data_IF_020826705453
#
_entry.id   IF_020826705453
#
_cell.length_a   1.000
_cell.length_b   1.000
_cell.length_c   1.000
_cell.angle_alpha   90.00
_cell.angle_beta   90.00
_cell.angle_gamma   90.00
#
_symmetry.space_group_name_H-M   'P 1'
#
loop_
_entity.id
_entity.type
_entity.pdbx_description
1 polymer ?
#
# COMPACT_ATOMS: atom_id res chain seq x y z
N UNK A 1 -12.71 -9.76 15.32
CA UNK A 1 -14.08 -9.17 14.89
C UNK A 1 -14.85 -8.91 16.40
N UNK A 2 -15.39 -8.08 16.79
CA UNK A 2 -15.98 -8.54 17.97
C UNK A 2 -17.47 -9.35 18.04
N UNK A 3 -17.74 -9.77 19.36
CA UNK A 3 -18.45 -11.06 19.07
C UNK A 3 -20.03 -10.64 18.61
N UNK A 4 -20.08 -9.31 19.13
CA UNK A 4 -21.54 -8.76 18.91
C UNK A 4 -22.07 -8.48 17.38
N UNK A 5 -20.81 -8.58 16.53
CA UNK A 5 -20.97 -8.21 14.78
C UNK A 5 -21.31 -9.77 14.12
N UNK A 6 -22.36 -9.43 13.46
CA UNK A 6 -22.85 -10.62 12.42
C UNK A 6 -21.89 -10.39 11.39
N UNK A 7 -21.06 -11.65 10.50
CA UNK A 7 -20.07 -11.04 9.60
C UNK A 7 -21.10 -11.49 8.60
N UNK A 8 -21.51 -10.83 7.57
CA UNK A 8 -21.91 -10.73 5.97
C UNK A 8 -20.93 -11.40 5.59
N UNK A 9 -19.65 -11.38 5.14
CA UNK A 9 -18.38 -11.24 4.94
C UNK A 9 -17.84 -12.90 4.59
N UNK A 10 -18.25 -13.39 5.13
CA UNK A 10 -18.32 -14.92 5.37
C UNK A 10 -18.20 -15.30 3.96
N UNK A 11 -17.49 -16.10 3.42
CA UNK A 11 -17.40 -16.76 1.88
C UNK A 11 -16.85 -17.98 2.15
N UNK A 12 -17.14 -19.04 1.17
CA UNK A 12 -16.55 -20.49 0.79
C UNK A 12 -15.17 -20.56 0.11
N UNK A 13 -15.24 -19.05 -0.03
CA UNK A 13 -13.64 -18.91 -1.00
C UNK A 13 -12.40 -19.52 -0.14
N UNK A 14 -11.86 -20.68 -0.66
CA UNK A 14 -10.80 -20.73 0.27
C UNK A 14 -9.25 -19.71 0.50
N UNK A 15 -9.22 -19.69 1.64
CA UNK A 15 -7.92 -18.79 2.44
C UNK A 15 -6.74 -18.77 1.46
N UNK A 16 -6.21 -17.74 0.87
CA UNK A 16 -5.08 -17.80 0.11
C UNK A 16 -4.05 -18.52 0.39
N UNK A 17 -3.12 -19.64 0.23
CA UNK A 17 -2.15 -20.24 0.90
C UNK A 17 -1.14 -19.55 1.34
N UNK A 18 -0.77 -18.47 0.52
CA UNK A 18 0.65 -17.66 0.35
C UNK A 18 0.21 -15.94 0.13
N UNK A 19 0.72 -15.44 0.76
CA UNK A 19 0.31 -13.87 0.76
C UNK A 19 1.47 -13.04 0.48
N UNK A 20 2.18 -12.02 -0.06
CA UNK A 20 3.87 -11.70 -0.30
C UNK A 20 3.17 -10.45 -0.61
N UNK A 21 3.69 -9.70 0.19
CA UNK A 21 3.81 -7.79 -0.44
C UNK A 21 5.03 -7.38 -1.34
N UNK A 22 4.87 -6.64 -1.88
CA UNK A 22 5.83 -6.07 -2.50
C UNK A 22 5.90 -4.55 -2.45
N UNK A 23 6.45 -3.79 -2.38
CA UNK A 23 6.58 -2.25 -2.16
C UNK A 23 7.12 -1.41 -3.07
N UNK A 24 6.41 -0.83 -4.03
CA UNK A 24 6.99 0.19 -4.72
C UNK A 24 6.96 2.11 -4.93
N UNK A 25 7.11 2.27 -3.75
CA UNK A 25 7.46 3.30 -2.53
C UNK A 25 8.36 4.35 -3.62
N UNK A 26 9.75 3.20 -3.69
CA UNK A 26 11.26 3.97 -3.46
C UNK A 26 11.16 3.90 -5.49
N UNK A 27 10.43 3.36 -6.10
CA UNK A 27 10.67 2.96 -7.97
C UNK A 27 9.27 3.36 -8.34
N UNK A 28 8.56 2.99 -8.60
CA UNK A 28 6.82 3.73 -9.09
C UNK A 28 6.53 5.02 -7.95
N UNK A 29 6.32 4.84 -7.34
CA UNK A 29 6.12 5.61 -6.06
C UNK A 29 6.41 6.91 -6.24
N UNK A 30 7.64 6.90 -6.73
CA UNK A 30 8.50 8.21 -7.32
C UNK A 30 8.54 8.72 -8.75
N UNK A 31 7.58 7.72 -9.22
CA UNK A 31 7.48 8.16 -11.23
C UNK A 31 6.80 9.35 -11.26
N UNK A 32 5.89 9.94 -10.60
CA UNK A 32 4.63 10.61 -10.46
C UNK A 32 4.86 12.37 -10.55
N UNK A 33 4.85 12.92 -11.57
CA UNK A 33 5.68 14.81 -11.66
C UNK A 33 5.56 15.28 -10.95
N UNK A 34 4.39 15.08 -9.92
CA UNK A 34 4.32 16.20 -8.71
C UNK A 34 5.23 15.65 -7.45
N UNK A 35 5.68 14.25 -7.56
CA UNK A 35 6.51 13.46 -6.25
C UNK A 35 8.22 14.53 -6.26
N UNK A 36 8.15 14.69 -5.36
CA UNK A 36 9.88 15.17 -4.77
C UNK A 36 9.95 13.90 -4.53
N UNK A 37 11.52 14.01 -5.31
CA UNK A 37 12.38 12.69 -5.30
C UNK A 37 13.45 13.25 -3.66
N UNK A 38 12.92 11.86 -2.75
CA UNK A 38 13.76 11.55 -1.65
C UNK A 38 15.38 11.86 -1.58
N UNK A 39 15.92 12.33 -0.60
CA UNK A 39 17.11 12.17 -0.28
C UNK A 39 17.69 10.48 0.14
N UNK A 40 18.66 10.16 -0.57
CA UNK A 40 19.43 8.96 0.10
C UNK A 40 18.89 8.57 1.48
N UNK A 41 18.89 9.41 2.88
CA UNK A 41 18.60 9.31 3.92
C UNK A 41 16.87 9.24 3.99
N UNK A 42 16.35 9.10 3.58
CA UNK A 42 15.08 9.66 3.60
C UNK A 42 14.12 8.23 2.95
N UNK A 43 15.29 7.78 2.08
CA UNK A 43 14.82 6.72 1.20
C UNK A 43 15.46 5.43 1.95
N UNK A 44 16.45 5.29 2.67
CA UNK A 44 16.68 4.71 3.88
C UNK A 44 15.52 4.33 5.36
N UNK A 45 15.48 5.60 5.59
CA UNK A 45 14.31 5.42 6.43
C UNK A 45 12.71 4.83 6.19
N UNK A 46 12.64 5.01 4.60
CA UNK A 46 11.42 4.43 4.05
C UNK A 46 11.41 3.08 4.06
N UNK A 47 12.66 2.59 3.70
CA UNK A 47 13.31 0.66 3.68
C UNK A 47 13.34 0.58 5.01
N UNK A 48 13.79 1.09 6.09
CA UNK A 48 13.52 0.42 7.24
C UNK A 48 12.00 0.43 7.86
N UNK A 49 11.58 1.36 7.35
CA UNK A 49 10.07 1.09 7.94
C UNK A 49 8.96 -0.36 6.93
N UNK A 50 9.40 0.05 5.98
CA UNK A 50 8.76 -1.52 5.08
C UNK A 50 9.40 -2.31 5.73
N UNK A 51 11.04 -2.84 6.26
CA UNK A 51 11.02 -3.83 7.05
C UNK A 51 10.22 -4.04 8.39
N UNK A 52 10.39 -3.21 9.19
CA UNK A 52 9.27 -3.10 10.18
C UNK A 52 7.61 -3.61 10.25
N UNK A 53 7.06 -3.24 8.76
CA UNK A 53 5.68 -3.57 8.49
C UNK A 53 6.09 -5.36 8.45
N UNK A 54 6.98 -5.61 7.78
CA UNK A 54 7.41 -7.40 7.78
C UNK A 54 6.55 -7.04 6.21
N UNK A 55 6.93 -6.26 5.03
CA UNK A 55 7.05 -6.56 3.65
C UNK A 55 7.97 -7.21 3.17
N UNK A 56 7.71 -8.37 2.09
CA UNK A 56 8.75 -9.43 2.02
C UNK A 56 9.58 -8.34 0.81
N UNK A 57 9.16 -7.90 -0.03
CA UNK A 57 9.84 -7.67 -1.04
C UNK A 57 10.07 -5.61 -1.31
N UNK A 58 10.88 -5.02 -1.78
CA UNK A 58 10.41 -4.01 -2.21
C UNK A 58 11.62 -3.35 -3.20
N UNK A 59 10.70 -2.60 -4.47
CA UNK A 59 11.34 -2.02 -5.24
C UNK A 59 12.74 -0.90 -5.11
N UNK A 60 13.83 -1.08 -5.24
CA UNK A 60 14.80 -0.28 -4.97
C UNK A 60 15.30 0.62 -6.34
N UNK A 61 14.48 0.46 -6.61
CA UNK A 61 14.22 1.47 -8.18
C UNK A 61 15.06 1.01 -9.58
N UNK A 62 15.31 1.65 -10.79
CA UNK A 62 14.96 1.34 -12.09
C UNK A 62 16.44 1.96 -12.26
N UNK A 63 17.70 1.14 -11.86
CA UNK A 63 19.47 1.19 -12.37
C UNK A 63 19.46 1.98 -13.59
N UNK A 64 18.73 1.05 -14.76
CA UNK A 64 18.93 1.51 -16.02
C UNK A 64 18.81 2.79 -16.53
N UNK A 65 17.92 3.78 -14.76
CA UNK A 65 17.46 5.52 -15.71
C UNK A 65 19.02 6.25 -15.27
N UNK A 66 19.56 5.76 -14.91
CA UNK A 66 21.31 6.52 -15.12
C UNK A 66 22.21 6.62 -13.64
N UNK A 67 23.16 6.92 -13.44
CA UNK A 67 24.02 6.89 -12.70
C UNK A 67 23.71 7.36 -10.88
N UNK A 68 22.86 8.34 -10.74
CA UNK A 68 22.16 8.44 -9.86
C UNK A 68 21.21 7.51 -9.01
N UNK A 69 20.88 6.51 -9.94
CA UNK A 69 19.93 5.76 -9.61
C UNK A 69 20.74 4.19 -9.14
N UNK A 70 21.26 3.84 -10.36
CA UNK A 70 22.52 3.13 -9.67
C UNK A 70 23.04 3.64 -8.36
N UNK A 71 23.60 4.60 -7.79
CA UNK A 71 23.96 5.03 -6.59
C UNK A 71 23.20 4.67 -5.32
N UNK A 72 22.44 5.34 -5.53
CA UNK A 72 21.03 5.16 -4.27
C UNK A 72 20.69 3.39 -4.32
N UNK A 73 20.36 2.87 -5.36
CA UNK A 73 19.96 1.19 -5.20
C UNK A 73 20.80 0.51 -4.29
N UNK A 74 22.52 1.29 -4.98
CA UNK A 74 23.82 0.41 -4.66
C UNK A 74 23.43 0.48 -2.75
N UNK A 75 23.20 1.78 -2.59
CA UNK A 75 23.61 2.11 -1.22
C UNK A 75 22.34 1.54 -0.44
N UNK A 76 21.14 0.89 -1.37
CA UNK A 76 19.82 0.40 -0.44
C UNK A 76 20.34 -0.62 -0.13
N UNK A 77 20.60 -1.35 -1.59
CA UNK A 77 21.21 -2.87 -1.15
C UNK A 77 22.10 -3.03 0.05
N UNK A 78 23.07 -2.54 0.12
CA UNK A 78 24.06 -2.34 0.94
C UNK A 78 23.24 -2.04 2.38
N UNK A 79 22.45 -1.16 3.04
CA UNK A 79 22.13 -1.52 3.45
C UNK A 79 21.02 -2.81 4.11
N UNK A 80 20.22 -3.12 3.25
CA UNK A 80 20.02 -4.52 3.54
C UNK A 80 20.75 -5.35 4.08
N UNK A 81 21.67 -6.06 3.47
CA UNK A 81 22.72 -6.46 3.91
C UNK A 81 23.67 -6.45 4.86
N UNK A 82 24.26 -5.14 4.81
CA UNK A 82 24.88 -4.43 6.60
C UNK A 82 23.97 -4.57 7.51
N UNK A 83 22.63 -4.01 7.66
CA UNK A 83 21.98 -4.15 8.88
C UNK A 83 20.79 -5.32 8.83
N UNK A 84 21.14 -6.54 8.00
CA UNK A 84 20.62 -7.85 7.97
C UNK A 84 18.58 -7.60 7.95
N UNK A 85 18.70 -6.79 7.39
CA UNK A 85 16.81 -6.56 7.11
C UNK A 85 16.17 -7.54 6.25
N UNK A 86 15.22 -8.14 6.80
CA UNK A 86 14.48 -8.96 6.10
C UNK A 86 13.89 -8.87 4.75
N UNK A 87 13.59 -7.49 4.36
CA UNK A 87 13.16 -7.49 3.02
C UNK A 87 14.40 -7.69 2.10
N UNK A 88 13.30 -8.40 1.12
CA UNK A 88 14.39 -9.14 -0.34
C UNK A 88 14.20 -7.75 -1.49
N UNK A 89 15.49 -7.33 -1.86
CA UNK A 89 15.20 -6.43 -2.75
C UNK A 89 14.89 -6.32 -4.00
N UNK A 90 14.36 -5.79 -4.67
CA UNK A 90 13.97 -6.16 -6.42
C UNK A 90 14.41 -4.62 -6.91
N UNK A 91 14.72 -5.00 -8.40
CA UNK A 91 15.04 -3.89 -8.81
C UNK A 91 14.13 -3.77 -10.58
N UNK A 92 13.44 -2.64 -11.21
CA UNK A 92 13.03 -2.96 -12.50
C UNK A 92 14.16 -2.60 -13.56
N UNK A 93 13.62 -3.41 -14.63
CA UNK A 93 14.81 -2.76 -15.89
C UNK A 93 13.82 -3.16 -16.88
N UNK A 94 13.72 -2.24 -17.84
CA UNK A 94 13.19 -2.64 -19.51
C UNK A 94 13.82 -4.15 -19.65
N UNK A 95 13.25 -4.53 -20.44
CA UNK A 95 13.39 -5.77 -21.15
C UNK A 95 14.96 -5.76 -22.13
N UNK A 96 15.65 -5.27 -21.70
CA UNK A 96 17.35 -4.77 -22.25
C UNK A 96 18.29 -4.89 -21.52
N UNK A 97 19.24 -5.83 -22.16
CA UNK A 97 20.43 -6.60 -21.49
C UNK A 97 21.21 -4.90 -20.98
N UNK A 98 21.22 -4.03 -21.36
CA UNK A 98 21.78 -2.66 -21.20
C UNK A 98 21.20 -2.19 -19.90
N UNK A 99 20.03 -2.14 -19.34
CA UNK A 99 18.99 -2.14 -17.98
C UNK A 99 19.42 -3.09 -16.91
N UNK A 100 19.46 -4.29 -17.02
CA UNK A 100 20.13 -5.33 -16.52
C UNK A 100 21.17 -5.73 -15.91
N UNK A 101 22.47 -5.10 -16.81
CA UNK A 101 23.49 -5.50 -16.56
C UNK A 101 23.96 -4.70 -15.29
N UNK A 102 23.50 -3.05 -14.89
CA UNK A 102 23.56 -2.60 -13.74
C UNK A 102 22.69 -3.49 -12.54
N UNK A 103 22.17 -3.66 -12.51
CA UNK A 103 21.44 -4.83 -11.43
C UNK A 103 22.04 -5.57 -11.17
N UNK A 104 22.62 -6.43 -12.14
CA UNK A 104 23.77 -7.89 -11.87
C UNK A 104 25.02 -7.40 -10.93
N UNK A 105 25.65 -6.15 -11.35
CA UNK A 105 26.48 -5.42 -10.86
C UNK A 105 26.66 -4.75 -9.54
N UNK A 106 25.05 -4.48 -9.15
CA UNK A 106 25.10 -4.06 -8.11
C UNK A 106 24.76 -5.03 -7.22
N UNK A 107 24.41 -6.23 -7.35
CA UNK A 107 23.89 -7.26 -6.47
C UNK A 107 25.32 -7.70 -6.07
N UNK A 108 26.14 -8.17 -7.22
CA UNK A 108 27.31 -8.93 -6.83
C UNK A 108 28.39 -7.57 -6.27
N UNK A 109 28.19 -6.09 -6.30
CA UNK A 109 29.06 -5.57 -5.16
C UNK A 109 28.53 -5.26 -4.03
N UNK A 110 27.17 -5.56 -3.65
CA UNK A 110 26.29 -5.32 -2.28
C UNK A 110 26.84 -6.70 -1.83
N UNK A 111 26.98 -7.31 -2.33
CA UNK A 111 26.85 -9.14 -2.02
C UNK A 111 25.62 -9.45 -1.57
N UNK A 112 24.33 -9.15 -2.57
CA UNK A 112 23.32 -8.92 -1.62
C UNK A 112 22.17 -9.41 -3.38
N UNK A 113 21.52 -11.19 -3.18
CA UNK A 113 20.51 -11.02 -4.26
C UNK A 113 19.59 -9.97 -4.24
N UNK A 114 19.46 -9.99 -5.76
CA UNK A 114 18.71 -8.95 -6.06
C UNK A 114 17.77 -9.55 -7.07
N UNK A 115 16.60 -9.46 -6.99
CA UNK A 115 15.06 -9.83 -8.37
C UNK A 115 15.12 -9.11 -9.28
N UNK A 116 15.70 -9.28 -10.46
CA UNK A 116 14.99 -8.46 -11.68
C UNK A 116 14.09 -8.50 -12.83
N UNK A 117 13.28 -7.58 -12.17
CA UNK A 117 11.82 -6.80 -12.55
C UNK A 117 11.84 -6.86 -13.89
N UNK A 118 11.59 -7.55 -15.04
CA UNK A 118 11.84 -7.23 -16.54
C UNK A 118 10.88 -6.99 -17.37
N UNK A 119 10.29 -5.35 -17.72
CA UNK A 119 9.55 -5.56 -18.00
C UNK A 119 9.04 -4.96 -19.69
N UNK A 120 8.07 -5.41 -20.39
CA UNK A 120 8.04 -5.01 -21.80
C UNK A 120 6.26 -4.93 -21.78
N UNK A 121 5.87 -3.94 -22.59
CA UNK A 121 5.01 -3.73 -23.19
C UNK A 121 3.96 -5.10 -23.91
N UNK A 122 2.40 -5.03 -23.44
CA UNK A 122 2.06 -6.80 -24.07
C UNK A 122 1.00 -5.99 -25.10
N UNK A 123 0.26 -5.06 -25.01
CA UNK A 123 -0.72 -4.87 -25.44
C UNK A 123 -1.00 -4.24 -26.61
N UNK A 124 -2.03 -4.18 -27.90
CA UNK A 124 -2.10 -3.94 -29.39
C UNK A 124 -1.73 -2.81 -29.14
N UNK A 125 -2.14 -2.07 -28.31
CA UNK A 125 -2.22 -0.35 -27.60
C UNK A 125 -0.63 0.24 -28.43
N UNK A 126 0.51 -0.62 -26.98
CA UNK A 126 1.99 -0.42 -26.75
C UNK A 126 2.20 -1.34 -28.10
N UNK A 127 2.12 -2.28 -28.90
CA UNK A 127 2.42 -2.81 -30.13
C UNK A 127 2.29 -2.28 -31.21
N UNK A 128 0.83 -1.29 -31.27
CA UNK A 128 0.75 -0.15 -32.26
C UNK A 128 1.72 0.90 -32.33
N UNK A 129 1.61 1.45 -31.36
CA UNK A 129 2.64 3.03 -31.03
C UNK A 129 3.66 2.62 -30.99
N UNK A 130 4.74 1.48 -30.33
CA UNK A 130 5.98 1.57 -30.76
C UNK A 130 6.15 0.67 -32.25
N UNK A 131 5.68 0.09 -32.79
CA UNK A 131 5.84 -0.62 -34.62
C UNK A 131 6.12 -1.72 -33.73
N UNK A 132 6.10 -2.54 -32.44
CA UNK A 132 6.81 -3.61 -32.65
C UNK A 132 5.84 -5.42 -32.96
N UNK A 133 6.47 -5.79 -33.41
CA UNK A 133 6.07 -7.77 -33.48
C UNK A 133 6.12 -8.30 -32.39
N UNK A 134 4.86 -9.23 -32.69
CA UNK A 134 5.33 -10.46 -31.18
C UNK A 134 6.34 -11.04 -31.66
N UNK A 135 6.64 -11.35 -32.11
CA UNK A 135 8.15 -11.74 -32.80
C UNK A 135 9.51 -11.06 -32.29
N UNK A 136 9.59 -9.55 -32.40
CA UNK A 136 10.64 -8.58 -31.67
C UNK A 136 10.05 -9.10 -29.83
N UNK A 137 8.98 -9.18 -29.85
CA UNK A 137 8.64 -9.12 -28.22
C UNK A 137 9.02 -10.72 -27.45
N UNK A 138 8.97 -11.71 -28.30
CA UNK A 138 9.32 -12.89 -27.81
C UNK A 138 10.93 -12.92 -27.55
N UNK A 139 11.75 -12.62 -29.12
CA UNK A 139 12.92 -12.52 -28.64
C UNK A 139 14.04 -11.55 -27.96
N UNK A 140 13.18 -10.55 -27.37
CA UNK A 140 13.41 -9.34 -26.67
C UNK A 140 13.36 -10.16 -25.43
N UNK A 141 12.43 -10.67 -24.77
CA UNK A 141 11.91 -11.00 -23.24
C UNK A 141 13.01 -12.35 -23.36
N UNK A 142 13.39 -13.18 -24.36
CA UNK A 142 14.04 -14.93 -24.02
C UNK A 142 15.58 -14.04 -23.97
N UNK A 143 15.89 -12.97 -24.94
CA UNK A 143 17.46 -12.65 -24.83
C UNK A 143 17.50 -12.30 -23.21
N UNK A 144 16.73 -10.89 -22.58
CA UNK A 144 16.38 -10.46 -21.51
C UNK A 144 16.44 -11.34 -20.34
N UNK A 145 15.45 -12.42 -20.21
CA UNK A 145 15.50 -13.53 -19.05
C UNK A 145 16.86 -14.50 -19.22
N UNK A 146 16.99 -14.98 -20.29
CA UNK A 146 18.21 -15.73 -20.36
C UNK A 146 19.71 -14.94 -19.89
N UNK A 147 20.06 -13.48 -20.18
CA UNK A 147 20.77 -13.02 -19.81
C UNK A 147 20.92 -12.42 -17.84
N UNK A 148 20.27 -11.64 -17.88
CA UNK A 148 19.49 -12.14 -15.94
C UNK A 148 19.92 -13.43 -15.38
N UNK A 149 19.41 -14.42 -15.76
CA UNK A 149 19.55 -15.84 -14.97
C UNK A 149 21.51 -16.53 -15.46
N UNK A 150 21.97 -15.59 -16.45
CA UNK A 150 23.35 -16.19 -16.49
C UNK A 150 24.20 -15.22 -16.04
N UNK A 151 23.64 -14.11 -15.46
CA UNK A 151 24.01 -13.41 -14.09
C UNK A 151 23.96 -13.97 -12.97
N UNK A 152 23.26 -14.67 -12.27
CA UNK A 152 22.95 -15.41 -11.25
C UNK A 152 22.17 -14.64 -10.63
N UNK A 153 21.13 -13.94 -11.34
CA UNK A 153 19.50 -13.39 -10.55
C UNK A 153 18.54 -14.05 -10.76
N UNK A 154 17.53 -13.96 -10.23
CA UNK A 154 16.32 -14.37 -10.18
C UNK A 154 15.54 -13.13 -11.16
N UNK A 155 14.59 -14.17 -11.53
CA UNK A 155 14.00 -13.03 -12.67
C UNK A 155 12.17 -13.11 -12.13
N UNK A 156 11.31 -12.09 -12.25
CA UNK A 156 10.07 -11.86 -12.25
C UNK A 156 10.27 -10.73 -13.53
N UNK A 157 9.32 -11.65 -14.49
CA UNK A 157 9.24 -11.09 -16.05
C UNK A 157 7.26 -10.90 -15.86
N UNK A 158 7.74 -9.07 -16.43
CA UNK A 158 6.36 -8.08 -16.23
C UNK A 158 6.28 -7.86 -17.68
N UNK A 159 4.52 -8.14 -18.00
CA UNK A 159 4.16 -7.25 -18.47
C UNK A 159 3.11 -5.99 -18.78
N UNK A 160 3.54 -4.88 -18.85
CA UNK A 160 2.77 -3.66 -19.18
C UNK A 160 1.56 -4.08 -20.00
N UNK A 161 0.54 -3.26 -19.17
CA UNK A 161 -0.93 -3.25 -19.70
C UNK A 161 -1.50 -4.88 -20.37
N UNK A 162 -0.98 -5.24 -19.64
CA UNK A 162 -1.66 -6.94 -19.38
C UNK A 162 -3.15 -6.96 -19.72
N UNK A 163 -3.73 -5.87 -18.76
CA UNK A 163 -5.27 -6.35 -18.64
C UNK A 163 -6.05 -5.78 -19.80
N UNK A 164 -5.26 -5.16 -20.86
CA UNK A 164 -5.63 -5.17 -22.11
C UNK A 164 -5.14 -5.54 -23.47
N UNK A 165 -4.26 -6.85 -22.94
CA UNK A 165 -3.89 -7.95 -23.98
C UNK A 165 -4.24 -8.61 -24.57
N UNK A 166 -3.93 -9.19 -25.51
CA UNK A 166 -5.12 -10.45 -26.02
C UNK A 166 -4.49 -11.43 -25.31
N UNK A 167 -5.12 -13.08 -25.24
CA UNK A 167 -4.59 -13.64 -24.84
C UNK A 167 -3.56 -14.68 -25.12
N UNK A 168 -3.19 -14.95 -26.68
CA UNK A 168 -2.47 -15.38 -27.28
C UNK A 168 -1.04 -14.94 -27.20
N UNK A 169 -0.97 -13.56 -27.30
CA UNK A 169 0.48 -12.27 -27.18
C UNK A 169 0.82 -12.67 -25.28
N UNK A 170 -0.31 -13.04 -24.54
CA UNK A 170 0.10 -13.03 -23.26
C UNK A 170 0.34 -14.35 -23.06
N UNK A 171 -0.11 -15.67 -23.35
CA UNK A 171 0.44 -16.95 -23.23
C UNK A 171 2.02 -16.96 -23.91
N UNK A 172 1.79 -16.57 -25.47
CA UNK A 172 3.49 -16.50 -26.15
C UNK A 172 4.56 -15.87 -24.71
N UNK A 173 3.75 -14.68 -24.60
CA UNK A 173 5.15 -13.84 -23.70
C UNK A 173 5.58 -14.23 -22.50
N UNK A 174 4.98 -15.16 -21.61
CA UNK A 174 4.96 -15.41 -20.04
C UNK A 174 5.38 -16.96 -20.28
N UNK A 175 5.09 -17.56 -21.13
CA UNK A 175 5.34 -18.75 -21.90
C UNK A 175 7.20 -18.89 -22.06
N UNK A 176 7.47 -17.55 -22.99
CA UNK A 176 8.71 -17.79 -23.54
C UNK A 176 9.32 -17.26 -22.04
N UNK A 177 9.19 -16.39 -20.83
CA UNK A 177 9.96 -15.76 -20.05
C UNK A 177 10.09 -17.50 -18.97
N UNK A 178 8.84 -18.10 -18.87
CA UNK A 178 8.72 -19.21 -18.07
C UNK A 178 10.39 -20.18 -18.32
N UNK A 179 10.25 -20.10 -19.95
CA UNK A 179 10.82 -21.50 -20.65
C UNK A 179 12.31 -20.91 -20.30
N UNK A 180 12.73 -19.73 -20.32
CA UNK A 180 14.03 -18.60 -19.84
C UNK A 180 14.56 -18.47 -18.78
N UNK A 181 13.62 -19.35 -17.66
CA UNK A 181 14.14 -19.33 -16.31
C UNK A 181 13.23 -18.42 -15.32
N UNK A 182 12.59 -17.58 -16.12
CA UNK A 182 11.92 -16.35 -14.98
C UNK A 182 10.83 -17.48 -13.89
N UNK A 183 11.45 -17.07 -12.43
CA UNK A 183 10.70 -17.74 -11.31
C UNK A 183 9.52 -17.16 -10.79
N UNK A 184 8.95 -16.08 -11.62
CA UNK A 184 7.83 -14.88 -10.80
C UNK A 184 7.42 -14.49 -12.52
N UNK A 185 6.10 -14.51 -12.58
CA UNK A 185 5.58 -13.50 -13.49
C UNK A 185 4.31 -12.45 -12.84
N UNK A 186 4.81 -11.00 -13.28
CA UNK A 186 3.41 -9.99 -13.15
C UNK A 186 2.86 -9.58 -13.72
N UNK A 187 1.40 -9.52 -13.92
CA UNK A 187 -0.02 -9.13 -14.60
C UNK A 187 0.30 -7.39 -13.70
N UNK A 188 0.34 -6.51 -14.47
CA UNK A 188 0.02 -5.08 -14.69
C UNK A 188 -1.09 -4.69 -15.18
N UNK A 189 -2.11 -4.34 -14.12
CA UNK A 189 -3.31 -3.45 -14.47
C UNK A 189 -2.86 -1.37 -14.54
N UNK A 190 -2.11 -1.29 -15.42
CA UNK A 190 -1.34 -0.37 -15.95
C UNK A 190 -2.06 0.98 -15.98
N UNK A 191 -2.87 0.98 -15.97
CA UNK A 191 -3.72 2.13 -16.54
C UNK A 191 -5.43 2.12 -15.31
N UNK A 192 -5.11 0.99 -14.21
CA UNK A 192 -6.29 0.92 -13.94
C UNK A 192 -7.89 0.29 -14.35
N UNK A 193 -7.56 -0.29 -15.63
CA UNK A 193 -8.37 -0.57 -16.18
C UNK A 193 -9.21 -1.61 -16.03
N UNK A 194 -8.91 -2.79 -15.51
CA UNK A 194 -9.59 -3.62 -14.70
C UNK A 194 -10.76 -3.50 -14.32
N UNK A 195 -11.53 -4.53 -14.33
CA UNK A 195 -12.90 -4.46 -12.87
C UNK A 195 -12.05 -5.37 -11.91
N UNK A 196 -12.97 -5.70 -10.73
CA UNK A 196 -12.65 -6.97 -10.00
C UNK A 196 -12.52 -8.44 -10.79
N UNK A 197 -13.60 -8.58 -11.43
CA UNK A 197 -13.92 -9.77 -12.36
C UNK A 197 -12.56 -9.86 -14.04
N UNK A 198 -12.62 -8.50 -14.25
CA UNK A 198 -11.38 -8.79 -15.08
C UNK A 198 -10.02 -9.16 -14.26
N UNK A 199 -9.81 -8.17 -13.43
CA UNK A 199 -8.40 -8.57 -12.58
C UNK A 199 -8.51 -10.47 -12.24
N UNK A 200 -9.28 -10.95 -11.49
CA UNK A 200 -9.51 -12.34 -11.60
C UNK A 200 -9.73 -13.20 -12.66
N UNK A 201 -9.93 -12.69 -13.86
CA UNK A 201 -10.08 -13.41 -15.10
C UNK A 201 -8.63 -13.63 -15.93
N UNK A 202 -8.14 -12.40 -15.82
CA UNK A 202 -6.84 -12.51 -16.03
C UNK A 202 -5.66 -13.18 -15.07
N UNK A 203 -5.82 -13.21 -13.74
CA UNK A 203 -4.88 -13.98 -13.08
C UNK A 203 -5.28 -15.43 -13.51
N UNK A 204 -6.43 -15.46 -13.57
CA UNK A 204 -6.81 -17.31 -13.59
C UNK A 204 -6.34 -18.01 -15.04
N UNK A 205 -6.44 -16.99 -15.94
CA UNK A 205 -6.04 -17.07 -17.28
C UNK A 205 -4.33 -17.65 -17.66
N UNK A 206 -3.48 -16.34 -16.79
CA UNK A 206 -2.08 -16.58 -16.70
C UNK A 206 -1.68 -18.16 -15.56
N UNK A 207 -2.26 -18.37 -14.61
CA UNK A 207 -2.06 -19.35 -13.77
C UNK A 207 -2.46 -20.82 -14.51
N UNK A 208 -3.69 -20.92 -15.46
CA UNK A 208 -3.37 -21.63 -16.38
C UNK A 208 -1.98 -21.58 -17.50
N UNK A 209 -1.46 -20.92 -18.03
CA UNK A 209 0.02 -20.48 -18.76
C UNK A 209 0.81 -21.11 -18.27
N UNK A 210 1.07 -20.76 -16.34
CA UNK A 210 2.25 -20.84 -15.51
C UNK A 210 2.14 -22.69 -15.80
N UNK A 211 0.80 -23.46 -15.34
CA UNK A 211 0.52 -24.86 -15.28
C UNK A 211 0.96 -25.29 -16.58
N UNK A 212 0.72 -25.22 -17.47
CA UNK A 212 1.09 -25.22 -19.33
C UNK A 212 2.36 -25.77 -18.96
N UNK A 213 3.22 -24.30 -18.61
CA UNK A 213 4.67 -24.85 -18.35
C UNK A 213 5.78 -25.52 -17.63
N UNK A 214 4.95 -26.25 -16.53
CA UNK A 214 4.94 -27.41 -15.36
C UNK A 214 5.13 -26.56 -14.12
N UNK A 215 4.22 -25.49 -14.04
CA UNK A 215 4.06 -25.40 -12.69
C UNK A 215 5.03 -24.64 -12.04
N UNK A 216 5.00 -24.28 -10.78
CA UNK A 216 6.11 -23.84 -9.60
C UNK A 216 6.62 -22.05 -10.09
N UNK A 217 6.30 -21.26 -10.73
CA UNK A 217 5.79 -20.19 -10.64
C UNK A 217 5.26 -19.45 -10.12
N UNK A 218 5.73 -18.00 -9.54
CA UNK A 218 4.95 -17.20 -8.69
C UNK A 218 4.60 -16.23 -9.60
N UNK A 219 2.69 -15.94 -9.08
CA UNK A 219 2.19 -14.79 -10.03
C UNK A 219 2.45 -13.48 -9.19
N UNK A 220 3.02 -12.48 -9.61
CA UNK A 220 2.39 -11.59 -9.13
C UNK A 220 1.15 -10.21 -9.93
N UNK A 221 0.60 -9.22 -8.68
CA UNK A 221 -0.32 -8.54 -8.96
C UNK A 221 0.18 -7.27 -8.99
N UNK A 222 0.36 -5.98 -10.03
CA UNK A 222 0.33 -4.47 -9.97
C UNK A 222 -0.49 -4.27 -10.59
N UNK A 223 -0.89 -3.19 -10.02
CA UNK A 223 -2.65 -2.18 -10.40
C UNK A 223 -2.17 -0.64 -9.94
N UNK A 224 -2.65 -0.19 -10.63
CA UNK A 224 -2.89 1.46 -10.69
C UNK A 224 -4.37 1.48 -10.10
N UNK A 225 -4.63 2.81 -10.06
CA UNK A 225 -6.15 3.63 -9.35
C UNK A 225 -6.65 4.69 -10.08
N UNK A 226 -6.92 4.56 -11.10
CA UNK A 226 -6.96 5.67 -12.35
C UNK A 226 -8.52 5.46 -12.19
N UNK A 227 -9.07 4.43 -11.98
CA UNK A 227 -10.68 3.91 -11.79
C UNK A 227 -10.84 4.21 -10.07
N UNK A 228 -10.03 4.20 -9.64
CA UNK A 228 -10.17 3.69 -8.05
C UNK A 228 -10.09 2.69 -7.45
N UNK A 229 -10.07 1.36 -8.46
CA UNK A 229 -10.22 -0.04 -8.31
C UNK A 229 -9.51 -0.56 -7.62
N UNK A 230 -8.03 -0.23 -7.46
CA UNK A 230 -6.67 -0.65 -7.26
C UNK A 230 -6.68 -1.92 -5.89
N UNK A 231 -7.10 -1.32 -4.65
CA UNK A 231 -7.50 -2.14 -3.55
C UNK A 231 -8.55 -3.50 -4.00
N UNK A 232 -9.68 -3.11 -4.27
CA UNK A 232 -10.61 -4.40 -4.85
C UNK A 232 -10.25 -5.10 -5.83
N UNK A 233 -9.59 -4.88 -7.04
CA UNK A 233 -8.78 -5.36 -7.86
C UNK A 233 -7.50 -6.23 -7.40
N UNK A 234 -6.85 -5.64 -6.72
CA UNK A 234 -5.62 -6.42 -5.49
C UNK A 234 -6.11 -7.49 -5.29
N UNK A 235 -7.04 -7.51 -3.95
CA UNK A 235 -7.96 -8.63 -3.76
C UNK A 235 -8.55 -9.40 -4.20
N UNK A 236 -8.85 -9.23 -5.18
CA UNK A 236 -9.82 -10.11 -6.52
C UNK A 236 -8.85 -10.59 -7.05
N UNK A 237 -7.59 -10.20 -7.27
CA UNK A 237 -6.67 -10.92 -8.15
C UNK A 237 -5.49 -12.18 -7.16
N UNK A 238 -5.83 -11.61 -6.00
CA UNK A 238 -5.00 -12.56 -4.78
C UNK A 238 -6.11 -14.15 -4.92
N UNK A 239 -7.28 -13.65 -4.45
CA UNK A 239 -8.63 -14.77 -4.36
C UNK A 239 -8.69 -15.26 -5.47
N UNK A 240 -7.79 -15.21 -6.82
CA UNK A 240 -7.91 -15.84 -8.20
C UNK A 240 -6.42 -16.28 -8.00
N UNK A 241 -5.81 -16.49 -7.36
CA UNK A 241 -4.43 -16.85 -7.34
C UNK A 241 -3.01 -16.45 -7.50
N UNK A 242 -3.04 -14.82 -7.53
CA UNK A 242 -1.65 -14.17 -6.99
C UNK A 242 -1.23 -14.31 -6.10
N UNK A 243 -0.09 -14.72 -5.85
CA UNK A 243 0.86 -14.70 -4.66
C UNK A 243 1.84 -13.83 -3.99
N UNK A 244 1.94 -12.81 -4.75
CA UNK A 244 2.57 -11.08 -4.39
C UNK A 244 1.76 -10.14 -4.80
N UNK A 245 1.41 -9.26 -4.05
CA UNK A 245 0.74 -8.30 -4.30
C UNK A 245 1.68 -6.91 -4.19
N UNK A 246 1.70 -5.86 -5.48
CA UNK A 246 2.46 -5.02 -5.59
C UNK A 246 1.43 -3.55 -4.82
N UNK A 247 2.07 -2.30 -3.94
CA UNK A 247 1.55 -1.49 -3.84
C UNK A 247 2.86 -0.26 -3.53
N UNK A 248 2.15 1.05 -3.14
CA UNK A 248 2.85 1.60 -2.24
C UNK A 248 2.06 2.54 -1.61
N UNK A 249 3.13 3.32 -0.25
CA UNK A 249 2.49 4.00 0.54
C UNK A 249 1.78 5.50 -0.04
N UNK A 250 0.69 5.69 0.53
CA UNK A 250 -0.71 6.29 0.26
C UNK A 250 -1.21 6.32 -0.87
N UNK A 251 -0.39 5.71 -1.86
CA UNK A 251 -0.97 5.07 -3.37
C UNK A 251 0.23 6.25 -3.93
N UNK A 252 1.12 6.44 -3.80
CA UNK A 252 2.04 7.02 -4.93
C UNK A 252 2.47 6.71 -6.20
N UNK A 253 2.83 7.05 -7.00
CA UNK A 253 3.01 6.59 -8.67
C UNK A 253 2.62 7.10 -9.36
N UNK A 254 2.77 6.68 -10.99
CA UNK A 254 2.28 7.18 -12.08
C UNK A 254 0.63 7.88 -11.94
N UNK A 255 0.72 9.10 -12.75
CA UNK A 255 -0.49 9.42 -13.01
C UNK A 255 -1.45 9.55 -11.07
N UNK A 256 -2.39 9.09 -11.10
CA UNK A 256 -2.78 9.48 -9.40
C UNK A 256 -2.68 7.90 -8.86
N UNK A 257 -1.78 7.15 -9.05
CA UNK A 257 -0.71 5.95 -8.25
C UNK A 257 -1.33 4.67 -8.30
N UNK A 258 -0.97 4.09 -7.36
CA UNK A 258 -0.67 2.86 -7.71
C UNK A 258 -1.88 2.01 -6.62
N UNK A 259 -2.07 0.86 -5.92
CA UNK A 259 -2.40 -0.04 -4.80
C UNK A 259 -1.91 0.95 -3.33
N UNK A 260 -2.74 1.33 -2.80
CA UNK A 260 -2.38 1.97 -1.77
C UNK A 260 -1.69 0.87 -0.15
N UNK A 261 -0.32 0.79 0.24
CA UNK A 261 0.03 -0.36 0.67
C UNK A 261 -0.79 -0.20 2.45
N UNK A 262 -0.72 0.59 2.98
CA UNK A 262 -1.22 0.79 3.98
C UNK A 262 -2.71 0.70 4.38
N UNK A 263 -3.62 0.57 3.48
CA UNK A 263 -4.82 0.19 2.98
C UNK A 263 -4.80 -1.46 2.51
N UNK A 264 -4.45 -1.83 1.78
CA UNK A 264 -3.77 -3.35 1.38
C UNK A 264 -3.53 -3.85 2.70
N UNK A 265 -2.44 -3.72 3.93
CA UNK A 265 -2.05 -3.91 4.70
C UNK A 265 -3.00 -4.45 5.69
N UNK A 266 -4.09 -3.52 6.16
CA UNK A 266 -5.27 -3.13 6.86
C UNK A 266 -5.89 -3.89 6.49
N UNK A 267 -6.36 -4.42 5.00
CA UNK A 267 -7.62 -5.09 4.37
C UNK A 267 -6.89 -6.34 4.84
N UNK A 268 -5.99 -7.06 4.28
CA UNK A 268 -5.38 -8.40 4.67
C UNK A 268 -5.18 -9.00 6.05
N UNK A 269 -5.33 -7.97 7.04
CA UNK A 269 -4.76 -8.05 8.39
C UNK A 269 -6.56 -8.37 9.01
N UNK A 270 -7.62 -7.65 8.48
CA UNK A 270 -8.74 -8.07 8.57
C UNK A 270 -9.62 -8.79 8.52
N UNK A 271 -9.04 -9.11 7.12
CA UNK A 271 -9.89 -10.32 6.32
C UNK A 271 -8.93 -11.73 7.15
N UNK A 272 -7.91 -11.53 8.04
CA UNK A 272 -7.90 -12.78 8.53
C UNK A 272 -6.62 -13.37 7.15
N UNK A 273 -5.80 -12.83 6.18
CA UNK A 273 -5.21 -13.51 5.53
C UNK A 273 -3.43 -12.91 5.95
N UNK A 274 -3.70 -11.90 6.50
CA UNK A 274 -2.23 -11.87 7.24
C UNK A 274 -2.25 -11.91 9.00
N UNK A 275 -1.63 -12.23 9.43
CA UNK A 275 -1.16 -11.48 10.96
C UNK A 275 0.05 -10.65 11.02
N UNK A 276 -0.25 -9.55 11.50
CA UNK A 276 1.03 -8.80 11.57
C UNK A 276 0.70 -7.35 12.13
N UNK A 277 1.81 -6.82 12.99
CA UNK A 277 2.12 -5.71 13.66
C UNK A 277 1.96 -4.90 12.92
N UNK A 278 0.80 -3.49 12.96
CA UNK A 278 0.35 -2.41 12.16
C UNK A 278 1.05 -1.42 12.85
N UNK A 279 1.80 -1.48 13.98
CA UNK A 279 1.87 -0.03 14.92
C UNK A 279 3.19 0.72 13.76
N UNK A 280 3.91 0.37 12.81
CA UNK A 280 4.99 1.92 12.46
C UNK A 280 3.91 1.83 11.46
N UNK A 281 2.77 1.99 11.03
CA UNK A 281 2.04 1.96 9.52
C UNK A 281 1.71 3.57 9.23
N UNK A 282 1.13 4.27 10.50
CA UNK A 282 1.51 6.29 10.61
C UNK A 282 2.51 6.56 10.26
N UNK A 283 4.01 6.16 10.82
CA UNK A 283 4.91 6.57 10.75
C UNK A 283 5.39 6.07 9.05
N UNK A 284 5.23 5.26 8.56
CA UNK A 284 5.18 4.87 7.49
C UNK A 284 4.97 5.74 6.41
N UNK A 285 3.58 5.97 6.23
CA UNK A 285 2.87 6.99 5.46
C UNK A 285 3.10 8.52 5.82
N UNK A 286 3.57 8.53 6.99
CA UNK A 286 3.75 10.32 7.46
C UNK A 286 5.71 10.40 7.21
N UNK A 287 6.40 9.87 7.47
CA UNK A 287 7.39 9.71 6.77
C UNK A 287 7.82 9.97 5.07
N UNK A 288 6.98 8.96 4.31
CA UNK A 288 6.84 9.20 2.89
C UNK A 288 6.31 10.34 2.43
N UNK A 289 4.85 10.50 3.41
CA UNK A 289 4.44 12.21 2.81
C UNK A 289 5.61 13.09 3.11
N UNK A 290 6.19 13.28 4.05
CA UNK A 290 6.90 13.92 3.89
C UNK A 290 8.24 14.21 3.51
N UNK A 291 8.97 12.73 2.79
CA UNK A 291 9.87 12.59 1.82
C UNK A 291 9.93 13.23 0.41
N UNK A 292 8.28 12.95 -0.12
CA UNK A 292 7.65 12.99 -1.23
C UNK A 292 7.11 14.31 -1.39
N UNK A 293 6.91 15.07 -0.36
CA UNK A 293 6.11 16.33 -0.27
C UNK A 293 4.18 15.98 -0.71
N UNK A 294 3.98 15.01 -0.56
CA UNK A 294 2.54 14.35 -1.25
C UNK A 294 1.77 14.33 -0.16
N UNK A 295 0.84 15.28 0.50
CA UNK A 295 -0.01 14.97 1.36
C UNK A 295 -1.11 14.02 1.91
N UNK A 296 -0.70 13.70 2.91
CA UNK A 296 -2.50 12.81 3.25
C UNK A 296 -3.37 13.59 3.93
N UNK A 297 -4.56 13.59 2.87
CA UNK A 297 -5.78 14.00 2.85
C UNK A 297 -6.40 13.76 4.43
N UNK A 298 -6.86 15.14 4.74
CA UNK A 298 -7.73 15.18 6.34
C UNK A 298 -8.63 13.57 6.55
N UNK A 299 -9.44 13.43 5.45
CA UNK A 299 -10.14 12.03 5.33
C UNK A 299 -9.77 11.17 4.84
N UNK A 300 -8.51 11.05 4.49
CA UNK A 300 -7.72 9.67 3.81
C UNK A 300 -8.32 8.51 4.74
N UNK A 301 -8.55 7.28 4.55
CA UNK A 301 -8.65 6.13 5.00
C UNK A 301 -7.57 5.65 5.86
N UNK A 302 -7.95 5.10 7.42
CA UNK A 302 -6.87 4.70 8.39
C UNK A 302 -5.85 5.87 8.70
N UNK A 303 -4.94 6.31 7.64
CA UNK A 303 -3.86 7.40 8.38
C UNK A 303 -4.47 8.45 8.22
N UNK A 304 -5.61 9.28 7.47
CA UNK A 304 -6.00 10.65 7.49
C UNK A 304 -6.19 10.89 9.28
N UNK A 305 -6.06 12.22 9.31
CA UNK A 305 -6.30 13.04 10.70
C UNK A 305 -7.67 13.19 11.07
N UNK A 306 -8.77 12.60 10.03
CA UNK A 306 -9.86 12.33 10.52
C UNK A 306 -10.71 11.13 10.95
N UNK A 307 -9.78 10.15 10.13
CA UNK A 307 -10.18 8.54 10.31
C UNK A 307 -10.39 8.21 11.29
N UNK A 308 -10.19 8.49 12.97
CA UNK A 308 -11.35 8.25 13.97
C UNK A 308 -11.64 9.20 14.89
N UNK A 309 -11.77 10.30 14.16
CA UNK A 309 -12.41 11.22 14.89
C UNK A 309 -13.77 11.01 14.93
N UNK A 310 -14.93 11.41 15.98
CA UNK A 310 -16.27 11.53 15.89
C UNK A 310 -16.61 13.11 16.48
N UNK A 311 -17.16 13.61 15.88
CA UNK A 311 -17.96 15.17 16.74
C UNK A 311 -19.10 15.26 16.63
N UNK A 312 -20.06 14.40 15.85
CA UNK A 312 -21.43 14.08 15.34
C UNK A 312 -21.96 13.56 16.97
N UNK A 313 -22.98 14.13 17.87
CA UNK A 313 -23.64 13.84 19.03
C UNK A 313 -23.94 12.60 19.05
N UNK A 314 -24.65 12.43 18.50
CA UNK A 314 -25.31 10.59 17.99
C UNK A 314 -24.13 9.52 17.96
N UNK A 315 -23.59 9.67 17.48
CA UNK A 315 -22.71 8.63 16.90
C UNK A 315 -21.39 9.01 18.16
N UNK A 316 -21.24 10.29 18.71
CA UNK A 316 -19.68 10.11 19.88
C UNK A 316 -20.80 9.62 20.94
N UNK A 317 -21.84 9.73 21.01
CA UNK A 317 -22.69 9.52 22.45
C UNK A 317 -22.57 7.40 22.54
N UNK A 318 -22.25 7.02 21.42
CA UNK A 318 -22.19 5.51 21.68
C UNK A 318 -20.62 5.31 22.07
N UNK A 319 -20.06 6.07 21.14
CA UNK A 319 -18.29 5.72 21.60
C UNK A 319 -18.39 5.77 22.88
N UNK A 320 -18.67 6.92 23.53
CA UNK A 320 -18.79 7.37 25.03
C UNK A 320 -19.18 6.69 25.72
N UNK A 321 -20.54 5.56 25.67
CA UNK A 321 -20.91 4.38 26.24
C UNK A 321 -20.05 3.36 26.16
N UNK A 322 -19.55 2.89 25.05
CA UNK A 322 -18.59 2.33 25.25
C UNK A 322 -17.40 2.27 25.80
N UNK A 323 -16.69 3.57 26.06
CA UNK A 323 -15.70 3.85 26.90
C UNK A 323 -16.02 3.62 27.87
N UNK A 324 -17.28 4.40 28.78
CA UNK A 324 -17.55 4.16 30.06
C UNK A 324 -17.89 2.31 30.50
N UNK A 325 -18.06 1.42 29.64
CA UNK A 325 -17.80 0.08 30.27
C UNK A 325 -16.53 -0.54 29.90
N UNK A 326 -15.38 0.42 29.77
CA UNK A 326 -14.23 -0.31 29.66
C UNK A 326 -14.04 -1.58 28.79
N UNK A 327 -14.28 -1.10 27.80
CA UNK A 327 -14.39 -2.50 26.55
C UNK A 327 -13.56 -1.34 25.55
N UNK A 328 -12.72 -1.40 25.33
CA UNK A 328 -12.17 -0.92 23.93
C UNK A 328 -12.35 -1.83 23.04
N UNK A 329 -12.36 -2.67 22.53
CA UNK A 329 -12.86 -3.98 21.95
C UNK A 329 -14.02 -3.11 21.07
N UNK A 330 -15.10 -2.73 21.85
CA UNK A 330 -16.14 -2.11 21.54
C UNK A 330 -15.89 -0.78 20.81
N UNK A 331 -15.11 0.11 21.97
CA UNK A 331 -15.18 1.14 21.34
C UNK A 331 -14.70 1.44 19.92
N UNK A 332 -13.40 0.48 19.64
CA UNK A 332 -12.85 0.34 18.54
C UNK A 332 -14.27 0.27 17.27
N UNK A 333 -15.00 -0.87 17.56
CA UNK A 333 -16.25 -1.39 16.45
C UNK A 333 -17.43 -0.66 15.95
N UNK A 334 -17.92 0.36 17.39
CA UNK A 334 -18.85 0.63 17.77
C UNK A 334 -19.64 1.59 16.57
N UNK A 335 -18.75 2.57 15.35
CA UNK A 335 -18.66 3.22 14.75
C UNK A 335 -16.99 3.54 14.04
N UNK A 336 -16.35 2.91 13.85
CA UNK A 336 -15.11 2.22 13.06
C UNK A 336 -15.46 0.61 12.15
N UNK A 337 -15.01 1.02 11.19
CA UNK A 337 -14.52 -0.60 10.25
C UNK A 337 -13.21 -0.79 10.37
N UNK A 338 -12.63 0.17 11.27
CA UNK A 338 -11.01 -0.30 11.15
C UNK A 338 -10.48 0.24 13.18
N UNK A 339 -10.33 -1.12 13.65
CA UNK A 339 -10.21 -0.74 14.93
C UNK A 339 -8.79 0.47 15.15
N UNK A 340 -8.96 1.27 15.47
CA UNK A 340 -7.80 2.42 15.69
C UNK A 340 -6.53 1.84 16.38
N UNK A 341 -6.94 0.83 17.33
CA UNK A 341 -5.89 0.25 18.19
C UNK A 341 -5.13 -0.36 17.40
N UNK A 342 -5.36 -1.17 16.39
CA UNK A 342 -4.46 -2.05 15.32
C UNK A 342 -3.24 -1.21 14.39
N UNK A 343 -3.30 -0.30 14.51
CA UNK A 343 -2.14 1.14 14.19
C UNK A 343 -1.83 1.61 14.64
N UNK A 344 -2.79 1.34 16.61
CA UNK A 344 -1.76 2.60 17.76
C UNK A 344 -1.98 3.68 17.65
N UNK A 345 -3.49 4.08 17.25
CA UNK A 345 -4.26 4.75 17.33
C UNK A 345 -5.36 4.83 18.20
N UNK A 346 -6.17 5.88 18.57
CA UNK A 346 -7.31 5.93 19.63
C UNK A 346 -8.41 6.07 19.01
N UNK A 347 -9.87 6.30 19.05
CA UNK A 347 -10.81 7.02 18.66
C UNK A 347 -11.09 8.33 19.96
N UNK A 348 -11.32 9.35 19.14
CA UNK A 348 -11.41 10.42 19.54
C UNK A 348 -12.61 11.40 19.46
N UNK A 349 -13.06 11.87 20.47
CA UNK A 349 -14.48 12.79 20.52
C UNK A 349 -13.75 13.91 20.16
N UNK A 350 -14.49 14.75 19.88
CA UNK A 350 -14.51 15.98 19.38
C UNK A 350 -15.84 16.87 19.89
N UNK A 351 -15.40 18.04 19.74
CA UNK A 351 -16.84 19.29 20.58
C UNK A 351 -16.74 20.03 19.14
N UNK A 352 -17.52 20.10 18.22
CA UNK A 352 -18.40 20.81 17.30
C UNK A 352 -19.77 21.78 17.52
N UNK A 353 -19.95 22.22 15.79
CA UNK A 353 -21.36 22.64 15.83
C UNK A 353 -22.49 21.46 15.73
N UNK A 354 -22.24 20.11 15.44
CA UNK A 354 -22.81 18.74 15.26
C UNK A 354 -22.98 18.21 16.47
N UNK A 355 -22.04 18.45 17.60
CA UNK A 355 -22.02 18.13 19.06
C UNK A 355 -23.21 17.99 19.86
N UNK A 356 -23.06 16.78 20.90
CA UNK A 356 -23.85 16.96 22.01
C UNK A 356 -23.61 17.57 23.22
N UNK A 357 -23.98 17.93 24.55
CA UNK A 357 -23.14 17.97 26.06
C UNK A 357 -22.34 16.94 25.87
N UNK A 358 -22.80 15.66 25.81
CA UNK A 358 -22.12 14.74 26.20
C UNK A 358 -20.25 14.62 25.84
N UNK A 359 -20.49 15.56 24.50
CA UNK A 359 -18.77 15.76 24.23
C UNK A 359 -17.98 16.20 24.72
N UNK A 360 -18.76 17.08 25.34
CA UNK A 360 -18.50 18.28 26.06
C UNK A 360 -17.56 17.71 27.90
N UNK A 361 -18.37 16.82 28.27
CA UNK A 361 -18.81 16.33 28.86
C UNK A 361 -17.31 15.54 28.85
N UNK A 362 -17.47 14.09 28.19
CA UNK A 362 -16.30 13.49 27.62
C UNK A 362 -15.16 13.98 27.62
N UNK A 363 -14.98 15.22 26.92
CA UNK A 363 -13.80 15.48 26.88
C UNK A 363 -13.01 16.33 27.72
N UNK A 364 -14.25 16.74 28.81
CA UNK A 364 -13.59 17.57 29.95
C UNK A 364 -12.83 16.56 30.79
N UNK A 365 -13.78 15.55 30.65
CA UNK A 365 -13.54 13.88 32.39
C UNK A 365 -11.97 13.66 31.46
N UNK A 366 -11.69 13.29 29.95
CA UNK A 366 -10.64 12.95 29.82
C UNK A 366 -9.39 14.01 29.45
N UNK A 367 -9.07 15.26 29.70
CA UNK A 367 -8.49 16.08 29.83
C UNK A 367 -7.86 16.64 31.40
N UNK A 368 -8.47 15.66 32.67
CA UNK A 368 -8.43 16.12 33.79
C UNK A 368 -9.55 17.20 34.41
N UNK A 369 -10.24 17.78 33.38
CA UNK A 369 -11.10 18.40 33.99
C UNK A 369 -12.45 18.52 34.78
N UNK A 370 -13.35 19.26 35.61
CA UNK A 370 -14.67 18.89 36.21
C UNK A 370 -15.25 19.24 35.16
N UNK A 371 -16.47 18.72 34.55
CA UNK A 371 -17.95 19.09 33.71
C UNK A 371 -18.65 19.48 34.93
N UNK A 372 -18.63 20.65 34.91
CA UNK A 372 -19.84 21.38 35.89
C UNK A 372 -20.76 21.92 34.69
N UNK A 373 -21.93 22.02 35.28
CA UNK A 373 -22.97 22.30 34.15
C UNK A 373 -22.68 23.57 33.29
N UNK A 374 -22.00 24.59 34.20
CA UNK A 374 -22.04 25.66 33.91
C UNK A 374 -21.49 25.73 32.51
N UNK A 375 -19.60 25.44 33.03
CA UNK A 375 -18.90 25.14 32.31
C UNK A 375 -19.31 24.29 30.78
N UNK A 376 -19.86 22.99 30.94
CA UNK A 376 -20.41 22.33 29.81
C UNK A 376 -21.46 23.17 28.81
N UNK A 377 -22.17 24.00 29.43
CA UNK A 377 -23.07 24.83 28.65
C UNK A 377 -22.66 26.11 27.95
N UNK A 378 -21.53 26.56 28.31
CA UNK A 378 -21.03 27.74 27.73
C UNK A 378 -20.01 26.89 26.75
N UNK A 379 -19.61 25.80 26.67
CA UNK A 379 -18.36 25.52 25.74
C UNK A 379 -19.66 24.34 24.72
N UNK A 380 -20.54 23.75 25.13
CA UNK A 380 -21.58 23.89 24.31
C UNK A 380 -22.39 24.77 23.25
N UNK A 381 -22.43 26.00 23.68
CA UNK A 381 -22.84 27.14 23.50
C UNK A 381 -21.95 27.81 22.11
N UNK A 382 -20.99 27.77 22.84
CA UNK A 382 -19.37 28.11 22.09
C UNK A 382 -19.54 27.41 20.90
N UNK A 383 -19.13 26.39 21.24
CA UNK A 383 -19.57 24.80 19.80
C UNK A 383 -20.52 24.93 18.85
N UNK A 384 -21.75 25.13 19.17
CA UNK A 384 -22.82 25.65 18.51
C UNK A 384 -22.73 26.75 17.88
N UNK A 385 -22.44 28.01 17.94
CA UNK A 385 -21.80 29.17 17.52
C UNK A 385 -20.45 28.99 16.32
N UNK A 386 -20.13 27.96 16.71
CA UNK A 386 -18.71 27.86 15.54
C UNK A 386 -18.60 26.95 14.13
N UNK A 387 -18.46 27.10 13.37
CA UNK A 387 -18.12 26.44 12.01
C UNK A 387 -17.38 25.63 12.06
N UNK A 388 -16.86 25.18 12.93
CA UNK A 388 -15.61 23.80 13.16
C UNK A 388 -15.69 23.00 14.11
N UNK A 389 -15.12 22.18 14.46
CA UNK A 389 -14.71 21.51 15.84
C UNK A 389 -13.77 22.88 16.54
N UNK A 390 -14.20 22.64 17.97
CA UNK A 390 -12.87 23.76 18.75
C UNK A 390 -12.22 23.06 18.96
N UNK A 391 -10.67 23.62 18.78
CA UNK A 391 -9.28 23.59 19.29
C UNK A 391 -9.59 23.39 20.60
N UNK A 392 -8.34 22.58 21.22
CA UNK A 392 -7.76 21.98 22.88
C UNK A 392 -7.85 23.49 23.27
N UNK A 393 -7.22 24.40 22.74
CA UNK A 393 -6.66 25.72 23.35
C UNK A 393 -8.10 26.49 23.54
N UNK A 394 -9.12 26.84 22.27
CA UNK A 394 -10.41 26.97 22.60
C UNK A 394 -11.34 26.26 23.47
N UNK A 395 -11.10 25.50 23.92
CA UNK A 395 -12.23 24.52 25.28
C UNK A 395 -11.17 24.82 27.03
N UNK A 396 -9.64 25.25 26.93
CA UNK A 396 -8.58 25.11 27.68
C UNK A 396 -9.14 26.43 28.29
N UNK A 397 -9.38 27.69 27.03
CA UNK A 397 -9.82 28.99 27.35
C UNK A 397 -11.00 29.36 28.12
N UNK A 398 -11.97 28.60 27.87
CA UNK A 398 -13.39 28.35 28.47
C UNK A 398 -13.13 27.80 30.21
N UNK A 399 -11.97 26.98 30.43
CA UNK A 399 -11.94 26.27 31.49
C UNK A 399 -11.71 27.22 32.57
N UNK A 400 -10.19 27.87 31.81
CA UNK A 400 -9.38 29.00 32.41
C UNK A 400 -10.37 30.55 33.00
N UNK A 401 -11.05 30.97 32.11
CA UNK A 401 -12.16 31.65 32.28
C UNK A 401 -12.97 31.55 33.39
N UNK A 402 -13.75 30.34 33.52
CA UNK A 402 -13.99 29.64 35.19
C UNK A 402 -13.92 29.72 36.38
N UNK A 403 -12.45 29.92 36.28
CA UNK A 403 -11.24 29.92 37.66
C UNK A 403 -11.15 28.31 38.01
N UNK A 404 -11.43 27.41 37.25
CA UNK A 404 -11.54 26.12 37.74
C UNK A 404 -10.43 25.32 37.08
N UNK A 405 -9.06 25.93 37.55
CA UNK A 405 -8.38 25.15 37.34
C UNK A 405 -6.84 24.67 37.88
#
# INVERSE_FOLDING_TARGET
MHPLIHDWNTTDTPRPATVLLDDETLRDGLQSPSVRCPTIDEKLEILHLIDRLGIETADLGLPGAGPHVVRDVERLAREIADERLRVEANCAARTMIADIRPIAEISQRAGLPIECCTFIGSSPLRQYAEGWTLDQLLRLTEEAVTFAIGEGLRVMYVTEDTTRADPDTLRALYATAIRAGATRVCISDTVGHATPHGAAAVVRFIASVVDECGGGVGIDWHGHRDRDFAIINTLAALEAGATRLHGSAIGIGERVGNTPMELLLVNLVLMGYLDRDLSALVEYCETVSAATHVPIPVNYPVVGRDAFRTATGVHAAAVIKAFKKNDLALVDAVYSGVPAGLIGREQQIDVGPMSGKSNVVFWLERHGYAATDDLVDRIFSKAKASSTVLTSDEIVAEVRATGSG
#
